data_IF_031645807699
#
_entry.id   IF_031645807699
#
_cell.length_a   1.000
_cell.length_b   1.000
_cell.length_c   1.000
_cell.angle_alpha   90.00
_cell.angle_beta   90.00
_cell.angle_gamma   90.00
#
_symmetry.space_group_name_H-M   'P 1'
#
loop_
_entity.id
_entity.type
_entity.pdbx_description
1 polymer ?
#
# COMPACT_ATOMS: atom_id res chain seq x y z
N UNK A 1 -35.03 38.46 -16.57
CA UNK A 1 -33.75 38.44 -17.08
C UNK A 1 -32.77 37.79 -15.99
N UNK A 2 -32.03 38.67 -15.22
CA UNK A 2 -30.70 38.30 -14.76
C UNK A 2 -31.08 37.06 -13.60
N UNK A 3 -31.90 36.91 -12.83
CA UNK A 3 -32.82 36.18 -11.86
C UNK A 3 -32.75 34.75 -12.40
N UNK A 4 -33.07 34.53 -13.94
CA UNK A 4 -33.22 33.34 -14.76
C UNK A 4 -32.27 32.56 -14.85
N UNK A 5 -31.22 33.32 -15.19
CA UNK A 5 -29.68 33.46 -15.41
C UNK A 5 -28.69 32.71 -14.30
N UNK A 6 -29.17 33.29 -12.89
CA UNK A 6 -28.58 33.14 -11.61
C UNK A 6 -29.26 31.52 -11.31
N UNK A 7 -30.47 31.24 -11.06
CA UNK A 7 -31.03 29.74 -11.10
C UNK A 7 -30.63 28.80 -12.23
N UNK A 8 -30.62 29.44 -13.07
CA UNK A 8 -29.57 28.40 -13.76
C UNK A 8 -28.22 27.87 -13.86
N UNK A 9 -27.90 29.02 -13.77
CA UNK A 9 -26.13 28.83 -13.21
C UNK A 9 -25.97 28.25 -11.69
N UNK A 10 -27.04 27.90 -11.21
CA UNK A 10 -26.79 27.62 -9.56
C UNK A 10 -27.27 26.04 -9.95
N UNK A 11 -28.20 26.07 -10.53
CA UNK A 11 -29.14 24.45 -10.77
C UNK A 11 -27.59 23.60 -11.47
N UNK A 12 -27.04 24.24 -12.94
CA UNK A 12 -25.45 23.78 -13.55
C UNK A 12 -24.89 23.42 -12.19
N UNK A 13 -24.39 24.34 -11.17
CA UNK A 13 -23.81 24.02 -10.33
C UNK A 13 -24.10 22.92 -9.42
N UNK A 14 -25.43 23.08 -9.09
CA UNK A 14 -25.66 21.75 -8.28
C UNK A 14 -25.50 20.25 -8.86
N UNK A 15 -25.96 20.47 -9.82
CA UNK A 15 -25.91 18.66 -11.14
C UNK A 15 -24.58 18.84 -11.34
N UNK A 16 -23.22 19.81 -11.68
CA UNK A 16 -22.26 18.90 -11.58
C UNK A 16 -21.96 18.67 -10.30
N UNK A 17 -21.81 18.76 -9.30
CA UNK A 17 -21.50 18.25 -7.67
C UNK A 17 -21.77 17.08 -7.47
N UNK A 18 -23.08 16.75 -7.81
CA UNK A 18 -24.00 15.23 -8.18
C UNK A 18 -23.47 14.52 -8.87
N UNK A 19 -23.10 14.68 -10.01
CA UNK A 19 -22.16 13.77 -10.95
C UNK A 19 -21.08 13.75 -10.44
N UNK A 20 -20.34 14.35 -10.08
CA UNK A 20 -19.14 14.43 -9.36
C UNK A 20 -18.73 13.46 -8.16
N UNK A 21 -19.91 13.60 -7.49
CA UNK A 21 -20.57 12.71 -5.85
C UNK A 21 -20.23 11.08 -6.42
N UNK A 22 -21.22 11.01 -7.73
CA UNK A 22 -21.32 9.65 -7.88
C UNK A 22 -20.71 8.89 -8.87
N UNK A 23 -19.34 9.71 -9.64
CA UNK A 23 -18.06 9.22 -9.81
C UNK A 23 -17.40 8.84 -8.70
N UNK A 24 -17.33 9.88 -7.94
CA UNK A 24 -16.51 9.28 -6.85
C UNK A 24 -16.68 7.93 -5.90
N UNK A 25 -17.90 8.09 -6.05
CA UNK A 25 -18.42 6.87 -5.10
C UNK A 25 -18.35 5.60 -5.95
N UNK A 26 -19.19 5.42 -7.43
CA UNK A 26 -18.07 4.12 -7.80
C UNK A 26 -17.29 4.06 -7.85
N UNK A 27 -16.06 4.57 -8.22
CA UNK A 27 -14.53 4.63 -8.50
C UNK A 27 -14.35 4.00 -6.76
N UNK A 28 -14.64 4.67 -5.50
CA UNK A 28 -14.74 4.11 -4.31
C UNK A 28 -14.86 2.88 -4.19
N UNK A 29 -16.61 2.20 -4.81
CA UNK A 29 -16.49 0.96 -4.57
C UNK A 29 -16.14 0.04 -5.59
N UNK A 30 -15.58 0.43 -6.51
CA UNK A 30 -14.27 -0.34 -7.31
C UNK A 30 -13.48 -0.47 -6.81
N UNK A 31 -12.85 0.32 -6.41
CA UNK A 31 -11.56 0.10 -5.44
C UNK A 31 -11.62 -0.67 -4.00
N UNK A 32 -12.97 -0.79 -3.64
CA UNK A 32 -12.82 -1.67 -2.37
C UNK A 32 -12.53 -0.81 -1.20
N UNK A 33 -12.85 0.47 -1.54
CA UNK A 33 -11.89 1.76 -0.45
C UNK A 33 -12.53 2.73 -0.22
N UNK A 34 -13.09 3.18 0.52
CA UNK A 34 -14.09 4.43 0.59
C UNK A 34 -13.16 5.22 1.95
N UNK A 35 -13.20 6.30 1.31
CA UNK A 35 -12.42 7.62 2.38
C UNK A 35 -13.42 8.80 2.40
N UNK A 36 -14.05 9.41 3.89
CA UNK A 36 -15.14 9.95 3.70
C UNK A 36 -14.42 10.88 5.53
N UNK A 37 -15.61 11.59 5.71
CA UNK A 37 -16.05 12.04 6.79
C UNK A 37 -17.15 11.93 7.00
N UNK A 38 -17.23 12.50 8.68
CA UNK A 38 -18.57 12.52 9.63
C UNK A 38 -18.22 13.19 10.65
N UNK A 39 -19.39 13.31 11.19
CA UNK A 39 -19.17 14.79 12.74
C UNK A 39 -19.97 13.77 13.47
N UNK A 40 -19.43 13.77 15.10
CA UNK A 40 -19.33 13.19 15.94
C UNK A 40 -20.01 14.08 17.66
N UNK A 41 -21.08 13.47 17.83
CA UNK A 41 -21.55 14.49 19.07
C UNK A 41 -20.75 13.88 20.37
N UNK A 42 -20.96 12.55 20.78
CA UNK A 42 -20.28 11.87 21.57
C UNK A 42 -18.59 11.17 21.51
N UNK A 43 -17.62 11.21 21.92
CA UNK A 43 -16.48 10.42 21.93
C UNK A 43 -16.70 9.06 22.14
N UNK A 44 -17.72 9.07 23.30
CA UNK A 44 -18.07 7.63 23.52
C UNK A 44 -18.60 6.13 22.66
N UNK A 45 -18.85 6.86 21.22
CA UNK A 45 -19.87 6.52 20.06
C UNK A 45 -18.39 6.09 19.55
N UNK A 46 -17.19 6.53 19.31
CA UNK A 46 -16.47 6.72 18.87
C UNK A 46 -15.97 5.40 18.68
N UNK A 47 -15.29 4.56 19.93
CA UNK A 47 -14.69 3.57 20.18
C UNK A 47 -15.39 2.62 19.63
N UNK A 48 -17.01 2.16 19.48
CA UNK A 48 -17.66 1.37 18.64
C UNK A 48 -17.67 1.63 17.00
N UNK A 49 -17.12 3.07 16.80
CA UNK A 49 -17.66 3.17 15.12
C UNK A 49 -15.93 2.47 15.06
N UNK A 50 -15.08 2.61 15.33
CA UNK A 50 -13.86 2.15 15.10
C UNK A 50 -13.75 0.57 15.36
N UNK A 51 -15.05 -0.10 15.79
CA UNK A 51 -14.71 -1.46 15.35
C UNK A 51 -15.51 -1.77 13.82
N UNK A 52 -16.06 -1.04 13.40
CA UNK A 52 -16.37 -1.12 11.91
C UNK A 52 -15.82 -0.58 11.19
N UNK A 53 -15.17 0.41 11.18
CA UNK A 53 -14.45 1.48 9.86
C UNK A 53 -13.14 1.71 10.82
N UNK A 54 -12.21 1.88 9.88
CA UNK A 54 -10.39 2.42 10.00
C UNK A 54 -10.69 4.06 10.30
N UNK A 55 -10.45 4.79 11.43
CA UNK A 55 -10.16 5.78 11.49
C UNK A 55 -9.05 6.23 11.60
N UNK A 56 -8.53 7.22 10.32
CA UNK A 56 -7.35 8.10 10.02
C UNK A 56 -7.03 9.40 10.67
N UNK A 57 -8.19 10.13 10.59
CA UNK A 57 -7.73 11.67 11.15
C UNK A 57 -9.13 11.87 12.58
N UNK A 58 -9.39 13.27 13.43
CA UNK A 58 -10.19 13.26 14.45
C UNK A 58 -9.28 14.70 14.72
N UNK A 59 -10.44 15.87 13.81
CA UNK A 59 -10.19 17.31 13.77
C UNK A 59 -11.43 18.00 14.31
N UNK A 60 -11.53 18.06 15.44
CA UNK A 60 -12.51 18.43 16.76
C UNK A 60 -13.50 17.46 16.45
N UNK A 61 -14.89 17.85 15.77
CA UNK A 61 -15.92 17.21 15.70
C UNK A 61 -15.85 16.29 15.00
N UNK A 62 -15.43 16.75 13.85
CA UNK A 62 -15.11 16.06 12.86
C UNK A 62 -13.89 14.65 12.22
N UNK A 63 -14.60 13.78 12.02
CA UNK A 63 -14.10 12.06 11.90
C UNK A 63 -13.62 12.24 10.34
N UNK A 64 -12.18 11.60 9.80
CA UNK A 64 -12.02 11.04 9.27
C UNK A 64 -11.70 9.59 8.50
N UNK A 65 -12.12 8.62 8.27
CA UNK A 65 -12.05 7.72 8.07
C UNK A 65 -12.07 6.50 6.91
N UNK A 66 -11.28 5.48 7.26
CA UNK A 66 -11.52 4.31 5.49
C UNK A 66 -12.26 3.16 6.20
N UNK A 67 -13.11 2.77 4.83
CA UNK A 67 -13.92 1.40 5.16
C UNK A 67 -13.83 0.49 3.84
N UNK A 68 -13.63 -0.36 3.36
CA UNK A 68 -14.02 -1.25 2.33
C UNK A 68 -15.78 -1.11 1.70
N UNK A 69 -16.03 -2.04 0.98
CA UNK A 69 -17.48 -1.45 0.95
C UNK A 69 -18.20 -2.55 1.96
N UNK A 70 -18.04 -3.78 2.59
CA UNK A 70 -18.60 -4.01 3.56
C UNK A 70 -19.15 -3.05 5.03
N UNK A 71 -17.57 -2.83 5.23
CA UNK A 71 -17.96 -2.00 6.48
C UNK A 71 -18.39 -0.49 6.39
N UNK A 72 -18.47 -0.32 5.21
CA UNK A 72 -18.95 0.87 4.61
C UNK A 72 -20.27 1.33 4.53
N UNK A 73 -21.41 0.08 3.97
CA UNK A 73 -22.38 -0.48 4.25
C UNK A 73 -23.07 -0.50 5.41
N UNK A 74 -22.23 -1.34 6.48
CA UNK A 74 -22.32 -1.48 7.94
C UNK A 74 -22.52 -0.29 8.66
N UNK A 75 -21.96 1.15 8.64
CA UNK A 75 -21.28 2.48 8.80
C UNK A 75 -22.77 2.83 8.46
N UNK A 76 -23.02 3.03 7.10
CA UNK A 76 -24.64 3.73 6.66
C UNK A 76 -25.41 3.07 7.14
N UNK A 77 -25.36 2.55 7.76
CA UNK A 77 -26.78 1.78 8.57
C UNK A 77 -26.92 1.81 9.80
N UNK A 78 -25.65 3.04 10.34
CA UNK A 78 -26.17 3.70 11.43
C UNK A 78 -26.75 4.74 11.62
N UNK A 79 -27.12 4.86 10.47
CA UNK A 79 -28.15 6.58 9.81
C UNK A 79 -27.07 7.80 10.25
N UNK A 80 -25.85 7.28 10.06
CA UNK A 80 -24.71 8.82 10.46
C UNK A 80 -24.39 9.61 9.01
N UNK A 81 -24.79 10.76 8.42
CA UNK A 81 -24.36 11.60 7.82
C UNK A 81 -22.68 11.36 7.38
N UNK A 82 -22.52 11.15 6.04
CA UNK A 82 -21.11 11.16 5.60
C UNK A 82 -21.09 12.03 4.38
N UNK A 83 -19.43 12.49 4.38
CA UNK A 83 -19.54 13.42 3.36
C UNK A 83 -17.88 12.26 2.49
N UNK A 84 -17.93 11.67 0.80
CA UNK A 84 -16.82 10.89 0.47
C UNK A 84 -15.64 12.39 0.41
N UNK A 85 -14.46 12.09 0.31
CA UNK A 85 -13.30 12.34 -0.02
C UNK A 85 -12.19 12.00 -0.52
N UNK A 86 -11.75 12.90 -1.56
CA UNK A 86 -10.98 11.92 -2.23
C UNK A 86 -9.74 11.45 -1.69
N UNK A 87 -9.20 10.01 -2.03
CA UNK A 87 -7.89 9.88 -1.13
C UNK A 87 -7.04 10.47 -1.19
N UNK A 88 -6.08 10.53 -0.36
CA UNK A 88 -4.85 11.43 -0.59
C UNK A 88 -3.84 10.63 -1.56
N UNK A 89 -4.01 9.31 -1.49
CA UNK A 89 -3.67 8.59 -2.51
C UNK A 89 -3.88 8.75 -4.30
N UNK A 90 -4.72 9.11 -4.13
CA UNK A 90 -5.57 9.67 -5.36
C UNK A 90 -5.16 11.39 -5.79
N UNK A 91 -4.51 12.34 -4.53
CA UNK A 91 -4.04 13.10 -5.34
C UNK A 91 -2.87 13.87 -5.82
N UNK A 92 -2.25 12.78 -5.51
CA UNK A 92 -0.72 12.56 -5.98
C UNK A 92 -0.27 11.65 -6.88
N UNK A 93 0.27 12.40 -7.51
CA UNK A 93 1.03 11.21 -9.30
C UNK A 93 2.30 10.93 -8.75
N UNK A 94 2.45 9.68 -8.20
CA UNK A 94 3.53 9.16 -7.86
C UNK A 94 4.61 8.68 -9.15
N UNK A 95 5.78 9.36 -9.49
CA UNK A 95 6.27 8.65 -10.25
C UNK A 95 6.84 7.70 -10.17
N UNK A 96 6.79 6.32 -11.24
CA UNK A 96 7.28 4.96 -11.09
C UNK A 96 8.17 4.46 -11.54
N UNK A 97 8.77 4.10 -11.44
CA UNK A 97 9.97 2.97 -12.17
C UNK A 97 9.55 1.97 -12.72
N UNK A 98 9.33 2.03 -13.85
CA UNK A 98 8.97 1.02 -15.04
C UNK A 98 10.45 0.27 -15.72
N UNK A 99 11.87 0.31 -14.85
CA UNK A 99 13.22 0.25 -15.52
C UNK A 99 13.03 -1.45 -14.81
N UNK A 100 13.46 -2.30 -15.77
CA UNK A 100 14.37 -3.62 -15.79
C UNK A 100 15.19 -4.26 -15.22
N UNK A 101 16.15 -3.24 -14.94
CA UNK A 101 17.25 -2.92 -14.16
C UNK A 101 17.86 -2.49 -12.84
N UNK A 102 18.52 -3.25 -12.08
CA UNK A 102 18.82 -2.86 -10.79
C UNK A 102 19.68 -1.43 -10.94
N UNK A 103 20.31 -1.72 -11.39
CA UNK A 103 21.32 -0.21 -11.71
C UNK A 103 20.84 0.86 -12.62
N UNK A 104 19.30 0.56 -12.94
CA UNK A 104 18.63 2.14 -13.62
C UNK A 104 18.07 2.91 -12.24
N UNK A 105 18.39 2.20 -11.22
CA UNK A 105 16.83 2.75 -10.32
C UNK A 105 17.97 3.57 -9.24
N UNK A 106 17.08 4.61 -8.68
CA UNK A 106 18.12 5.75 -8.03
C UNK A 106 17.19 5.85 -6.32
N UNK A 107 16.30 4.85 -5.55
CA UNK A 107 15.64 4.80 -4.97
C UNK A 107 14.92 5.90 -4.98
N UNK A 108 14.37 6.88 -5.66
CA UNK A 108 13.50 8.14 -5.58
C UNK A 108 12.53 7.93 -6.04
N UNK A 109 11.95 6.89 -6.63
CA UNK A 109 10.56 6.08 -7.28
C UNK A 109 10.78 4.93 -6.91
N UNK A 110 9.01 4.74 -6.60
CA UNK A 110 8.34 3.26 -6.51
C UNK A 110 8.42 2.25 -7.61
N UNK A 111 8.78 1.62 -7.73
CA UNK A 111 8.83 0.51 -8.73
C UNK A 111 7.22 0.16 -9.17
N UNK A 112 7.30 0.17 -10.56
CA UNK A 112 6.05 -0.88 -10.80
C UNK A 112 6.01 -2.35 -10.44
N UNK A 113 5.14 -3.08 -10.26
CA UNK A 113 5.07 -4.66 -9.97
C UNK A 113 5.97 -5.10 -11.09
N UNK A 114 6.03 -5.23 -12.10
CA UNK A 114 6.96 -5.44 -13.30
C UNK A 114 8.23 -4.84 -13.11
N UNK A 115 8.85 -4.28 -12.33
CA UNK A 115 10.10 -3.48 -12.31
C UNK A 115 10.69 -3.89 -10.81
N UNK A 116 9.54 -4.51 -9.89
CA UNK A 116 9.87 -4.90 -9.05
C UNK A 116 10.54 -6.41 -9.04
N UNK A 117 9.31 -7.25 -9.79
CA UNK A 117 9.57 -8.55 -9.92
C UNK A 117 11.01 -9.08 -10.66
N UNK A 118 11.58 -8.24 -11.54
CA UNK A 118 12.31 -8.17 -12.65
C UNK A 118 13.63 -7.76 -11.21
N UNK A 119 13.38 -6.99 -10.66
CA UNK A 119 14.39 -6.46 -9.86
C UNK A 119 14.77 -7.94 -8.56
N UNK A 120 13.72 -8.48 -8.08
CA UNK A 120 13.61 -9.60 -7.53
C UNK A 120 14.51 -10.91 -8.37
N UNK A 121 14.28 -11.07 -9.43
CA UNK A 121 14.64 -12.27 -10.48
C UNK A 121 16.54 -11.68 -10.58
N UNK A 122 16.47 -10.44 -10.69
CA UNK A 122 17.99 -10.20 -10.75
C UNK A 122 18.84 -10.09 -9.82
N UNK A 123 18.15 -10.05 -8.08
CA UNK A 123 19.18 -10.43 -6.97
C UNK A 123 19.50 -11.39 -7.14
N UNK A 124 18.01 -12.81 -7.54
CA UNK A 124 18.75 -14.08 -7.18
C UNK A 124 19.36 -14.60 -8.26
N UNK A 125 19.58 -14.35 -9.42
CA UNK A 125 20.71 -14.58 -10.60
C UNK A 125 21.91 -14.06 -10.54
N UNK A 126 22.05 -12.72 -10.14
CA UNK A 126 23.48 -11.96 -10.12
C UNK A 126 24.22 -12.12 -8.91
N UNK A 127 23.32 -13.04 -7.64
CA UNK A 127 24.27 -13.15 -6.39
C UNK A 127 23.55 -14.51 -6.12
N UNK A 128 23.57 -15.42 -6.89
CA UNK A 128 22.84 -16.95 -7.08
C UNK A 128 23.87 -18.02 -5.88
N UNK A 129 25.11 -17.66 -5.48
CA UNK A 129 25.20 -18.54 -4.55
C UNK A 129 25.01 -17.97 -2.93
N UNK A 130 24.34 -16.86 -2.82
CA UNK A 130 23.81 -16.20 -1.46
C UNK A 130 22.12 -15.88 -1.92
N UNK A 131 21.81 -16.14 -2.73
CA UNK A 131 20.53 -15.43 -2.65
C UNK A 131 19.63 -16.72 -3.50
N UNK A 132 18.49 -16.68 -3.01
CA UNK A 132 17.53 -18.08 -3.71
C UNK A 132 16.36 -17.05 -3.58
N UNK A 133 15.62 -16.83 -4.91
CA UNK A 133 14.12 -16.13 -5.03
C UNK A 133 13.46 -17.16 -5.21
N UNK A 134 12.43 -17.26 -4.46
CA UNK A 134 11.19 -18.07 -3.69
C UNK A 134 9.54 -17.67 -4.08
N UNK A 135 9.03 -18.02 -5.01
CA UNK A 135 7.45 -17.99 -4.91
C UNK A 135 6.46 -18.83 -3.90
N UNK A 136 6.00 -18.00 -2.69
CA UNK A 136 4.64 -18.84 -1.98
C UNK A 136 3.88 -18.68 -2.53
N UNK A 137 2.90 -18.13 -3.34
CA UNK A 137 1.31 -18.16 -3.77
C UNK A 137 1.67 -17.37 -5.12
N UNK A 138 0.67 -17.21 -6.00
CA UNK A 138 0.24 -16.12 -7.26
C UNK A 138 -1.50 -15.66 -6.45
N UNK A 139 -1.69 -14.68 -6.97
CA UNK A 139 -2.82 -13.81 -6.13
C UNK A 139 -3.90 -14.19 -7.35
N UNK A 140 -4.96 -13.72 -7.55
CA UNK A 140 -5.52 -13.68 -7.97
C UNK A 140 -5.84 -12.67 -9.34
N UNK A 141 -5.11 -11.60 -8.99
CA UNK A 141 -4.51 -10.87 -10.16
C UNK A 141 -3.38 -11.61 -11.37
N UNK A 142 -3.11 -12.43 -10.43
CA UNK A 142 -1.54 -13.42 -11.49
C UNK A 142 -0.50 -12.68 -10.47
N UNK A 143 -0.12 -11.54 -9.90
CA UNK A 143 0.73 -11.26 -8.92
C UNK A 143 1.28 -12.11 -8.11
N UNK A 144 2.62 -12.43 -7.96
CA UNK A 144 3.28 -13.58 -7.14
C UNK A 144 3.41 -12.75 -5.89
N UNK A 145 3.74 -13.55 -4.78
CA UNK A 145 4.02 -13.19 -3.96
C UNK A 145 5.66 -13.65 -3.89
N UNK A 146 6.71 -12.44 -3.62
CA UNK A 146 7.92 -12.95 -3.37
C UNK A 146 9.12 -12.99 -2.45
N UNK A 147 9.69 -14.10 -2.38
CA UNK A 147 10.72 -14.00 -1.37
C UNK A 147 12.07 -13.89 -1.41
N UNK A 148 13.01 -13.26 -1.09
CA UNK A 148 14.09 -13.81 -1.51
C UNK A 148 14.72 -14.62 0.27
N UNK A 149 15.49 -15.58 0.06
CA UNK A 149 16.23 -16.37 0.75
C UNK A 149 17.44 -15.76 1.15
N UNK A 150 18.45 -15.24 1.77
CA UNK A 150 19.56 -14.79 1.72
C UNK A 150 20.57 -15.31 2.83
N UNK A 151 21.48 -16.05 2.43
CA UNK A 151 22.43 -16.79 3.86
C UNK A 151 24.03 -17.07 2.96
N UNK A 152 25.17 -16.84 3.68
CA UNK A 152 26.29 -17.84 3.41
C UNK A 152 26.00 -19.32 4.01
N UNK A 153 26.35 -20.17 3.06
CA UNK A 153 27.34 -21.17 3.04
C UNK A 153 25.81 -22.13 3.43
N UNK A 154 26.18 -23.15 4.37
CA UNK A 154 24.78 -24.51 4.88
C UNK A 154 24.28 -23.57 5.79
N UNK A 155 22.85 -23.54 5.95
CA UNK A 155 22.13 -23.53 6.56
C UNK A 155 20.94 -24.32 7.40
N UNK A 156 21.99 -25.36 7.91
CA UNK A 156 21.56 -26.80 8.76
C UNK A 156 21.65 -25.96 10.35
N UNK A 157 20.79 -25.78 11.44
CA UNK A 157 21.34 -25.21 12.55
C UNK A 157 20.91 -23.48 12.74
N UNK A 158 21.47 -22.86 11.25
CA UNK A 158 21.16 -21.68 11.49
C UNK A 158 19.38 -21.29 11.73
N UNK A 159 19.07 -20.00 12.83
CA UNK A 159 17.94 -19.54 12.71
C UNK A 159 17.49 -18.97 11.48
N UNK A 160 15.96 -19.10 11.67
CA UNK A 160 15.54 -18.44 10.61
C UNK A 160 14.91 -17.10 11.36
N UNK A 161 15.13 -16.21 10.33
CA UNK A 161 14.49 -15.01 10.27
C UNK A 161 13.38 -14.44 8.95
N UNK A 162 12.30 -13.62 9.00
CA UNK A 162 11.54 -13.24 7.93
C UNK A 162 11.51 -11.57 8.30
N UNK A 163 11.58 -11.11 7.77
CA UNK A 163 11.19 -9.85 7.31
C UNK A 163 10.20 -9.54 5.86
N UNK A 164 9.30 -9.27 6.99
CA UNK A 164 8.32 -8.99 5.81
C UNK A 164 7.44 -7.61 5.63
N UNK A 165 7.05 -6.86 4.54
CA UNK A 165 6.26 -5.06 4.88
C UNK A 165 5.37 -5.56 3.81
N UNK A 166 4.64 -4.40 3.77
CA UNK A 166 3.49 -4.00 2.87
C UNK A 166 2.18 -4.94 3.02
N UNK A 167 2.06 -5.74 4.12
CA UNK A 167 0.89 -6.43 4.58
C UNK A 167 -0.84 -5.42 4.08
N UNK A 168 -0.85 -3.90 4.58
CA UNK A 168 -1.74 -3.11 3.89
C UNK A 168 -1.13 -2.53 2.68
N UNK A 169 -1.78 -2.98 1.48
CA UNK A 169 -1.25 -2.62 0.09
C UNK A 169 -0.91 -0.77 0.25
N UNK A 170 -1.30 -0.19 0.80
CA UNK A 170 -0.65 1.26 0.96
C UNK A 170 0.58 1.77 1.65
N UNK A 171 0.47 0.75 2.45
CA UNK A 171 1.90 0.83 3.19
C UNK A 171 3.11 0.73 2.82
N UNK A 172 3.62 1.43 1.27
CA UNK A 172 4.47 1.85 0.72
C UNK A 172 5.93 1.80 1.13
N UNK A 173 6.38 2.01 1.82
CA UNK A 173 7.60 2.66 2.34
C UNK A 173 8.02 1.67 3.35
N UNK A 174 7.74 0.88 3.97
CA UNK A 174 8.70 -0.40 4.26
C UNK A 174 8.46 -1.80 2.75
N UNK A 175 8.26 -1.47 1.84
CA UNK A 175 8.76 -1.99 0.32
C UNK A 175 9.57 -1.57 -0.17
N UNK A 176 10.02 -0.29 -0.71
CA UNK A 176 11.44 0.00 -0.60
C UNK A 176 12.56 -0.13 -0.13
N UNK A 177 12.35 -0.06 1.63
CA UNK A 177 13.26 0.03 2.28
C UNK A 177 13.45 -1.84 2.55
N UNK A 178 12.70 -2.55 2.15
CA UNK A 178 13.29 -4.04 1.88
C UNK A 178 14.27 -4.59 0.96
N UNK A 179 14.14 -3.77 -0.66
CA UNK A 179 14.40 -4.00 -1.33
C UNK A 179 15.73 -3.19 -1.05
N UNK A 180 15.82 -2.15 -0.61
CA UNK A 180 17.35 -1.69 -0.47
C UNK A 180 18.38 -2.36 0.75
N UNK A 181 17.64 -3.14 1.42
CA UNK A 181 18.01 -3.87 2.45
C UNK A 181 18.62 -5.35 1.66
N UNK A 182 17.98 -6.11 0.79
CA UNK A 182 18.14 -6.95 -0.11
C UNK A 182 19.47 -6.46 -0.72
N UNK A 183 19.54 -5.08 -0.96
CA UNK A 183 20.94 -4.93 -2.17
C UNK A 183 21.70 -4.57 -1.22
N UNK A 184 21.61 -3.63 0.37
CA UNK A 184 22.55 -4.06 1.23
C UNK A 184 23.00 -5.22 1.36
N UNK A 185 22.27 -6.43 1.83
CA UNK A 185 23.05 -7.16 2.14
C UNK A 185 23.69 -8.29 1.11
N UNK A 186 23.36 -8.18 -0.16
CA UNK A 186 23.79 -8.91 -1.55
C UNK A 186 25.43 -8.29 -2.04
N UNK A 187 25.28 -6.56 -1.48
CA UNK A 187 26.50 -6.12 -2.45
C UNK A 187 27.73 -5.23 -1.49
N UNK A 188 26.93 -5.79 -0.45
CA UNK A 188 28.29 -5.09 0.87
C UNK A 188 28.64 -6.55 1.88
N UNK A 189 28.90 -7.88 1.43
CA UNK A 189 29.00 -9.08 1.99
C UNK A 189 30.31 -9.04 3.08
N UNK A 190 31.00 -8.41 2.04
CA UNK A 190 32.42 -8.10 2.69
C UNK A 190 32.57 -7.04 4.60
N UNK A 191 31.69 -6.65 4.34
CA UNK A 191 31.37 -5.83 6.11
C UNK A 191 31.39 -6.96 7.05
N UNK A 192 31.79 -6.14 8.19
CA UNK A 192 31.72 -7.58 9.15
C UNK A 192 30.13 -7.80 9.60
N UNK A 193 29.98 -6.55 9.95
CA UNK A 193 28.43 -6.93 10.21
C UNK A 193 27.47 -7.80 9.45
N UNK A 194 27.64 -7.33 7.87
CA UNK A 194 26.70 -7.58 7.23
C UNK A 194 27.13 -9.03 6.81
N UNK A 195 28.33 -10.05 7.00
CA UNK A 195 29.00 -11.06 7.29
C UNK A 195 28.56 -11.50 7.94
N UNK A 196 28.29 -11.03 9.39
CA UNK A 196 28.31 -11.76 10.38
C UNK A 196 26.79 -12.19 10.75
N UNK A 197 25.65 -11.21 10.22
CA UNK A 197 24.45 -11.99 9.73
C UNK A 197 24.26 -12.83 8.73
N UNK A 198 24.88 -12.88 7.35
CA UNK A 198 24.26 -14.43 6.52
C UNK A 198 25.49 -15.39 7.19
N UNK A 199 26.14 -15.32 7.71
CA UNK A 199 26.97 -16.23 8.49
C UNK A 199 26.38 -17.45 9.46
N UNK A 200 25.42 -16.32 10.21
CA UNK A 200 24.38 -16.67 11.06
C UNK A 200 23.03 -17.13 11.06
N UNK A 201 22.61 -16.47 10.17
CA UNK A 201 20.75 -16.16 10.07
C UNK A 201 20.80 -16.94 8.83
N UNK A 202 19.64 -17.30 8.44
CA UNK A 202 18.72 -17.82 7.25
C UNK A 202 18.13 -17.19 7.29
N UNK A 203 17.88 -15.55 5.89
CA UNK A 203 17.26 -14.38 6.33
C UNK A 203 16.04 -15.08 4.93
N UNK A 204 15.18 -14.46 5.02
CA UNK A 204 14.09 -14.48 4.59
C UNK A 204 13.74 -12.80 4.36
N UNK A 205 13.12 -12.29 2.99
CA UNK A 205 12.52 -10.53 3.02
C UNK A 205 11.66 -11.06 1.72
N UNK A 206 10.45 -10.58 2.55
CA UNK A 206 9.49 -10.39 1.82
C UNK A 206 9.06 -8.78 1.60
N UNK A 207 9.37 -8.08 0.80
CA UNK A 207 9.35 -6.62 0.50
C UNK A 207 7.75 -6.34 -0.24
N UNK A 208 6.84 -7.15 -0.44
CA UNK A 208 5.40 -6.32 -0.93
C UNK A 208 4.95 -8.05 -0.35
N UNK A 209 3.82 -8.30 0.32
CA UNK A 209 3.38 -9.14 1.00
C UNK A 209 1.89 -9.10 0.62
N UNK A 210 1.63 -7.92 0.73
CA UNK A 210 -0.23 -7.54 -0.70
C UNK A 210 -0.34 -7.13 -1.44
N UNK A 211 0.60 -7.13 -3.25
CA UNK A 211 0.90 -7.01 -4.24
C UNK A 211 -0.82 -6.14 -4.92
N UNK A 212 -1.48 -6.70 -4.06
CA UNK A 212 -2.83 -6.30 -4.86
C UNK A 212 -3.69 -5.41 -3.95
N UNK A 213 -2.93 -5.18 -2.81
CA UNK A 213 -3.61 -3.70 -2.28
C UNK A 213 -3.00 -2.29 -2.04
#
# INVERSE_FOLDING_TARGET
>A
MKKIFILLFLSMISLSIFAQQDELNSLMKERDEFYFSFEIEDSQELSKIAEIISIDKIEGDKVIAYANNKSYDDFLSLGIETTLLTPPSMLETHKMFDGRTRAEYDWDEYPTYEAYEAMMEEFASTYSENCTLMELGTLNSGRKLLVVRINNGETEGKPKFLYSSTIHGDETTGYIMMLRLIETLLTQQDLPEVKNVLDNIDLFIAPNTNPDG
#
